data_IF_397124417889
#
_entry.id   IF_397124417889
#
_cell.length_a   1.000
_cell.length_b   1.000
_cell.length_c   1.000
_cell.angle_alpha   90.00
_cell.angle_beta   90.00
_cell.angle_gamma   90.00
#
_symmetry.space_group_name_H-M   'P 1'
#
loop_
_entity.id
_entity.type
_entity.pdbx_description
1 polymer ?
#
# COMPACT_ATOMS: atom_id res chain seq x y z
N UNK A 1 1.07 7.44 23.30
CA UNK A 1 1.45 8.41 22.41
C UNK A 1 0.60 8.67 21.43
N UNK A 2 0.38 9.64 20.59
CA UNK A 2 -0.05 9.46 19.27
C UNK A 2 0.82 9.45 18.18
N UNK A 3 0.45 8.40 17.63
CA UNK A 3 1.26 7.93 16.50
C UNK A 3 0.53 8.14 15.45
N UNK A 4 1.51 9.68 14.13
CA UNK A 4 0.47 9.53 13.00
C UNK A 4 0.51 8.57 11.86
N UNK A 5 -0.24 8.18 10.73
CA UNK A 5 0.05 7.42 9.64
C UNK A 5 0.06 8.23 8.37
N UNK A 6 0.86 8.53 7.37
CA UNK A 6 1.00 9.46 6.18
C UNK A 6 1.30 7.96 5.37
N UNK A 7 0.19 7.56 4.12
CA UNK A 7 0.43 6.77 2.90
C UNK A 7 -0.59 6.94 1.86
N UNK A 8 -1.31 5.84 1.55
CA UNK A 8 -2.16 6.60 -0.44
C UNK A 8 -3.25 5.86 0.70
N UNK A 9 -3.78 6.42 1.40
CA UNK A 9 -5.14 6.09 2.74
C UNK A 9 -5.92 6.74 1.91
N UNK A 10 -7.31 6.18 2.29
CA UNK A 10 -8.73 6.55 1.68
C UNK A 10 -9.10 6.82 -0.25
N UNK A 11 -8.23 6.05 -0.83
CA UNK A 11 -7.66 5.78 -2.31
C UNK A 11 -8.75 4.60 -2.74
N UNK A 12 -9.50 4.04 -1.63
CA UNK A 12 -9.94 2.75 -1.88
C UNK A 12 -8.82 1.68 -3.12
N UNK A 13 -7.69 1.33 -2.17
CA UNK A 13 -6.37 0.87 -3.02
C UNK A 13 -6.68 -0.62 -1.26
N UNK A 14 -7.23 -1.86 -1.67
CA UNK A 14 -7.28 -3.03 -0.29
C UNK A 14 -6.30 -3.28 0.34
N UNK A 15 -4.65 -2.63 -0.76
CA UNK A 15 -3.67 -3.01 0.09
C UNK A 15 -2.94 -1.93 0.98
N UNK A 16 -3.08 -0.69 0.33
CA UNK A 16 -2.60 0.06 0.98
C UNK A 16 -3.54 0.55 2.27
N UNK A 17 -5.27 0.38 2.38
CA UNK A 17 -6.27 0.18 3.46
C UNK A 17 -5.53 -0.97 4.42
N UNK A 18 -5.00 -2.58 3.97
CA UNK A 18 -4.68 -3.42 4.68
C UNK A 18 -3.46 -2.84 5.89
N UNK A 19 -2.57 -2.21 4.85
CA UNK A 19 -1.20 -1.90 5.67
C UNK A 19 -1.94 -0.96 7.39
N UNK A 20 -2.60 -0.17 6.49
CA UNK A 20 -3.38 1.08 7.27
C UNK A 20 -3.75 -0.04 8.60
N UNK A 21 -4.57 -1.01 8.22
CA UNK A 21 -5.18 -1.48 9.34
C UNK A 21 -4.49 -1.94 10.08
N UNK A 22 -3.11 -2.98 9.56
CA UNK A 22 -2.36 -3.58 9.95
C UNK A 22 -1.45 -3.06 11.47
N UNK A 23 -0.81 -1.86 10.48
CA UNK A 23 -0.52 -0.62 11.49
C UNK A 23 -1.13 -0.09 12.80
N UNK A 24 -2.08 0.02 12.36
CA UNK A 24 -3.18 0.84 13.63
C UNK A 24 -3.43 -0.38 14.58
N UNK A 25 -3.82 -1.18 14.15
CA UNK A 25 -3.82 -2.33 14.97
C UNK A 25 -3.09 -2.93 15.86
N UNK A 26 -2.05 -2.74 15.47
CA UNK A 26 -0.31 -3.03 16.10
C UNK A 26 -0.23 -1.73 17.40
N UNK A 27 -0.15 -0.98 16.66
CA UNK A 27 0.11 0.01 17.71
C UNK A 27 -1.09 0.72 18.92
N UNK A 28 -2.22 0.16 18.20
CA UNK A 28 -3.41 0.52 19.00
C UNK A 28 -3.32 -0.84 20.66
N UNK A 29 -3.16 -1.82 19.78
CA UNK A 29 -2.86 -3.22 20.70
C UNK A 29 -1.57 -2.98 21.95
N UNK A 30 -1.03 -1.72 21.61
CA UNK A 30 -0.04 -1.15 22.15
C UNK A 30 0.38 -0.09 23.30
N UNK A 31 -1.24 0.02 23.16
CA UNK A 31 -1.32 1.25 24.13
C UNK A 31 -1.30 2.83 23.49
N UNK A 32 -1.19 3.04 22.16
CA UNK A 32 -1.04 3.53 21.10
C UNK A 32 -2.30 4.16 20.49
N UNK A 33 -2.51 5.98 20.48
CA UNK A 33 -3.83 6.80 19.57
C UNK A 33 -3.21 6.56 18.67
N UNK A 34 -3.78 6.20 17.32
CA UNK A 34 -3.92 6.57 15.73
C UNK A 34 -4.17 7.23 15.42
N UNK A 35 -3.48 7.84 14.28
CA UNK A 35 -4.12 9.63 13.39
C UNK A 35 -3.77 9.01 12.13
N UNK A 36 -4.63 8.96 11.29
CA UNK A 36 -4.46 9.03 9.87
C UNK A 36 -4.33 10.07 8.83
N UNK A 37 -3.33 10.24 7.71
CA UNK A 37 -3.65 11.84 6.96
C UNK A 37 -3.90 10.49 5.38
N UNK A 38 -5.48 10.92 5.18
CA UNK A 38 -6.08 10.17 4.12
C UNK A 38 -7.10 11.29 3.10
N UNK A 39 -7.30 10.49 2.27
CA UNK A 39 -7.49 11.32 0.95
C UNK A 39 -9.00 11.30 1.11
N UNK A 40 -9.41 10.73 1.75
CA UNK A 40 -11.13 10.80 2.11
C UNK A 40 -11.22 10.25 3.82
N UNK A 41 -10.75 11.56 4.64
CA UNK A 41 -11.02 11.14 5.83
C UNK A 41 -12.33 10.76 6.38
N UNK A 42 -13.73 10.88 5.88
CA UNK A 42 -14.57 10.76 6.34
C UNK A 42 -15.07 8.78 6.27
N UNK A 43 -14.56 8.42 5.19
CA UNK A 43 -14.24 6.49 4.61
C UNK A 43 -13.02 6.33 5.75
N UNK A 44 -12.17 6.86 6.02
CA UNK A 44 -11.53 6.13 6.40
C UNK A 44 -11.41 5.99 8.02
N UNK A 45 -12.00 7.33 8.75
CA UNK A 45 -13.32 7.27 10.11
C UNK A 45 -14.20 5.93 10.09
N UNK A 46 -15.00 5.39 9.41
CA UNK A 46 -15.87 4.43 8.96
C UNK A 46 -15.11 2.96 8.78
N UNK A 47 -14.16 3.05 7.80
CA UNK A 47 -13.61 1.69 7.35
C UNK A 47 -12.71 1.50 8.79
N UNK A 48 -12.08 2.29 9.04
CA UNK A 48 -11.16 2.02 10.59
C UNK A 48 -10.93 2.38 11.75
N UNK A 49 -12.31 2.99 12.23
CA UNK A 49 -12.26 3.63 13.35
C UNK A 49 -11.40 4.37 13.69
N UNK A 50 -10.33 5.03 13.01
CA UNK A 50 -9.45 6.11 13.55
C UNK A 50 -9.80 7.67 12.97
N UNK A 51 -9.13 8.22 13.60
CA UNK A 51 -9.18 9.70 13.37
C UNK A 51 -8.32 10.31 12.92
N UNK A 52 -9.12 10.56 11.40
CA UNK A 52 -8.39 10.74 10.37
C UNK A 52 -8.18 12.16 9.62
N UNK A 53 -7.37 13.03 8.89
CA UNK A 53 -7.09 14.55 8.85
C UNK A 53 -7.33 14.37 6.83
N UNK A 54 -7.74 15.52 6.39
CA UNK A 54 -6.97 15.59 5.32
C UNK A 54 -6.11 15.73 4.66
N UNK A 55 -5.23 14.69 3.46
CA UNK A 55 -3.77 14.46 3.79
C UNK A 55 -3.53 15.74 2.93
N UNK A 56 -3.93 17.17 2.77
CA UNK A 56 -3.35 18.02 2.62
C UNK A 56 -3.54 19.51 3.56
N UNK A 57 -4.32 19.00 4.56
CA UNK A 57 -3.78 19.76 5.58
C UNK A 57 -2.62 19.48 6.48
N UNK A 58 -2.00 20.56 6.31
CA UNK A 58 -0.27 20.81 7.25
C UNK A 58 -0.85 20.67 8.32
N UNK A 59 -1.62 21.25 9.19
CA UNK A 59 -1.47 21.81 10.46
C UNK A 59 -2.35 20.16 11.51
N UNK A 60 -2.54 19.30 10.52
CA UNK A 60 -3.03 17.90 11.04
C UNK A 60 -1.14 16.89 11.28
N UNK A 61 -0.42 17.73 11.10
CA UNK A 61 1.03 17.31 11.36
C UNK A 61 1.19 17.36 12.99
N UNK A 62 0.54 18.38 13.32
CA UNK A 62 0.57 19.67 14.61
C UNK A 62 0.11 18.17 15.56
N UNK A 63 -0.91 16.85 15.52
CA UNK A 63 -1.54 16.11 15.99
C UNK A 63 -0.99 15.00 16.59
N UNK A 64 -0.03 14.71 15.96
CA UNK A 64 0.78 13.49 16.62
C UNK A 64 1.91 13.89 16.81
N UNK A 65 2.30 12.87 18.07
CA UNK A 65 4.36 12.92 18.42
C UNK A 65 5.15 12.28 17.46
N UNK A 66 4.70 11.60 16.72
CA UNK A 66 5.44 10.30 15.61
C UNK A 66 4.72 10.50 14.37
N UNK A 67 5.38 10.71 13.49
CA UNK A 67 4.77 10.45 12.06
C UNK A 67 5.45 9.00 11.62
N UNK A 68 4.43 8.12 11.07
CA UNK A 68 5.22 7.27 10.60
C UNK A 68 4.52 7.62 8.65
N UNK A 69 5.76 7.40 7.74
CA UNK A 69 5.22 7.30 6.54
C UNK A 69 5.55 5.61 5.94
N UNK A 70 4.13 5.22 6.53
CA UNK A 70 3.64 4.05 6.03
C UNK A 70 3.17 3.10 5.03
N UNK A 71 3.97 2.00 4.67
CA UNK A 71 3.90 0.85 4.25
C UNK A 71 3.83 1.53 2.93
N UNK A 72 4.10 0.69 2.10
CA UNK A 72 3.54 0.49 0.27
C UNK A 72 4.68 1.04 -0.77
N UNK A 73 4.68 1.31 -1.58
CA UNK A 73 5.51 2.10 -2.57
C UNK A 73 5.47 4.05 -2.78
N UNK A 74 5.76 4.59 -1.88
CA UNK A 74 5.70 5.86 -1.76
C UNK A 74 6.65 6.80 -2.41
N UNK A 75 8.01 6.31 -2.27
CA UNK A 75 9.07 6.69 -2.42
C UNK A 75 9.46 6.19 -3.84
N UNK A 76 9.00 6.75 -4.75
CA UNK A 76 8.62 6.30 -6.51
C UNK A 76 8.67 7.68 -7.21
N UNK A 77 8.60 7.77 -8.80
CA UNK A 77 8.86 8.31 -8.85
C UNK A 77 8.30 8.26 -10.48
N UNK A 78 8.06 7.07 -10.80
CA UNK A 78 7.91 6.33 -12.14
C UNK A 78 6.28 6.62 -12.30
N UNK A 79 5.23 6.46 -11.56
CA UNK A 79 4.21 6.47 -12.13
C UNK A 79 3.61 8.09 -11.65
N UNK A 80 4.22 8.96 -10.69
CA UNK A 80 3.95 10.58 -10.82
C UNK A 80 5.21 11.51 -9.79
N UNK A 81 5.98 12.31 -10.50
CA UNK A 81 6.82 12.91 -9.61
C UNK A 81 5.85 13.90 -8.22
N UNK A 82 4.25 14.32 -8.67
CA UNK A 82 3.84 15.47 -7.89
C UNK A 82 3.49 14.22 -6.57
N UNK A 83 3.29 13.01 -6.83
CA UNK A 83 2.90 12.07 -5.49
C UNK A 83 4.13 11.56 -5.03
N UNK A 84 5.38 11.46 -5.30
CA UNK A 84 7.05 12.15 -4.26
C UNK A 84 7.15 13.16 -4.04
N UNK A 85 6.90 14.41 -4.71
CA UNK A 85 6.66 15.57 -4.02
C UNK A 85 6.07 16.10 -2.58
N UNK A 86 4.40 15.27 -2.74
CA UNK A 86 3.81 15.04 -1.58
C UNK A 86 4.47 14.43 -0.58
N UNK A 87 5.10 13.40 -0.50
CA UNK A 87 5.19 12.67 0.55
C UNK A 87 6.85 12.80 1.14
N UNK A 88 7.52 13.56 0.64
CA UNK A 88 8.47 14.42 1.03
C UNK A 88 8.14 15.42 1.18
N UNK A 89 7.29 16.12 1.20
CA UNK A 89 6.74 17.67 1.77
C UNK A 89 6.21 16.86 3.26
N UNK A 90 5.25 16.12 3.25
CA UNK A 90 4.90 15.92 4.64
C UNK A 90 5.74 15.57 5.57
N UNK A 91 6.85 14.55 5.26
CA UNK A 91 8.34 14.48 5.98
C UNK A 91 9.06 15.79 6.10
N UNK A 92 9.20 16.57 5.64
CA UNK A 92 10.15 17.93 5.41
C UNK A 92 9.26 18.88 6.62
N UNK A 93 7.92 18.91 6.50
CA UNK A 93 6.92 19.72 7.13
C UNK A 93 6.81 19.11 8.73
N UNK A 94 6.51 17.91 9.10
CA UNK A 94 6.93 17.47 10.20
C UNK A 94 7.98 17.49 10.82
N UNK A 95 9.27 17.71 10.35
CA UNK A 95 10.62 18.04 10.88
C UNK A 95 10.26 18.90 11.19
N UNK A 96 10.09 20.13 10.66
CA UNK A 96 9.95 21.55 10.75
C UNK A 96 8.97 21.82 11.80
N UNK A 97 7.85 21.11 11.76
CA UNK A 97 7.28 20.75 13.58
C UNK A 97 7.70 20.35 14.45
N UNK A 98 9.44 19.84 13.98
CA UNK A 98 9.91 19.31 15.16
C UNK A 98 9.02 17.97 15.60
N UNK A 99 8.31 17.41 14.90
CA UNK A 99 7.66 15.67 14.95
C UNK A 99 8.93 14.88 15.02
N UNK A 100 8.77 13.64 15.43
CA UNK A 100 9.44 12.76 14.98
C UNK A 100 8.71 12.11 13.62
N UNK A 101 10.05 11.70 12.71
CA UNK A 101 9.34 10.97 11.78
C UNK A 101 10.29 9.71 11.46
N UNK A 102 9.57 8.81 10.87
CA UNK A 102 10.41 7.54 10.07
C UNK A 102 9.77 6.95 8.84
N UNK A 103 10.18 6.43 8.28
CA UNK A 103 10.44 5.78 7.10
C UNK A 103 9.99 4.55 7.32
N UNK A 104 8.82 3.81 7.10
CA UNK A 104 8.32 2.66 8.07
C UNK A 104 7.80 1.98 6.77
N UNK A 105 8.69 0.58 6.61
CA UNK A 105 8.07 -0.60 5.49
C UNK A 105 7.34 0.05 4.05
N UNK A 106 8.29 0.88 3.69
CA UNK A 106 8.06 1.29 2.33
C UNK A 106 9.09 0.30 1.27
N UNK A 107 8.71 0.46 0.09
CA UNK A 107 9.09 -0.07 -1.16
C UNK A 107 10.02 1.45 -1.58
N UNK A 108 10.98 1.34 -2.45
CA UNK A 108 11.95 2.65 -2.50
C UNK A 108 12.38 2.31 -4.00
N UNK A 109 12.11 3.21 -4.58
CA UNK A 109 12.11 3.23 -6.66
C UNK A 109 11.11 2.34 -7.29
N UNK A 110 11.38 2.42 -8.30
CA UNK A 110 12.54 3.46 -9.22
C UNK A 110 11.98 4.46 -9.04
N UNK A 111 13.14 5.12 -9.13
CA UNK A 111 13.17 6.88 -8.84
C UNK A 111 14.15 7.17 -10.32
N UNK A 112 13.67 8.42 -10.98
CA UNK A 112 14.72 9.32 -11.83
C UNK A 112 15.56 9.81 -11.16
N UNK A 113 16.90 10.45 -11.75
CA UNK A 113 17.85 11.09 -11.72
C UNK A 113 17.67 12.32 -10.38
N UNK A 114 16.46 12.84 -10.46
CA UNK A 114 15.96 13.51 -9.78
C UNK A 114 15.18 13.34 -8.71
N UNK A 115 14.26 12.43 -8.85
CA UNK A 115 13.75 11.58 -7.58
C UNK A 115 14.89 11.06 -6.39
N UNK A 116 16.44 10.45 -6.88
CA UNK A 116 17.07 9.96 -6.12
C UNK A 116 17.77 11.02 -5.22
N UNK A 117 18.20 12.49 -6.41
CA UNK A 117 18.78 13.60 -5.41
C UNK A 117 17.82 14.07 -4.16
N UNK A 118 16.55 14.22 -4.31
CA UNK A 118 15.46 14.48 -3.53
C UNK A 118 15.34 13.43 -2.29
N UNK A 119 14.82 12.76 -2.60
CA UNK A 119 15.24 11.25 -1.88
C UNK A 119 15.84 11.00 -0.72
N UNK A 120 17.66 11.05 -1.38
CA UNK A 120 18.68 11.12 -0.22
C UNK A 120 18.90 12.11 0.17
N UNK A 121 18.52 13.52 -0.55
CA UNK A 121 18.58 14.93 0.49
C UNK A 121 17.26 15.24 2.01
N UNK A 122 16.35 14.13 1.39
CA UNK A 122 15.17 14.14 2.58
C UNK A 122 15.19 13.40 4.05
N UNK A 123 15.53 12.02 3.74
CA UNK A 123 16.08 11.23 4.63
C UNK A 123 16.95 11.15 5.19
N UNK A 124 18.20 12.24 5.06
CA UNK A 124 19.40 12.13 5.77
C UNK A 124 18.32 12.23 6.96
N UNK A 125 19.22 11.91 8.08
CA UNK A 125 18.68 11.97 9.36
C UNK A 125 17.43 11.64 9.89
N UNK A 126 16.71 10.39 8.66
CA UNK A 126 15.61 10.21 9.09
C UNK A 126 16.00 8.27 9.33
N UNK A 127 15.20 7.81 10.40
CA UNK A 127 15.26 6.70 10.27
C UNK A 127 13.93 5.62 9.27
N UNK A 128 14.92 4.72 8.81
CA UNK A 128 14.38 4.29 7.07
C UNK A 128 14.21 2.61 7.45
N UNK A 129 13.33 2.24 7.64
CA UNK A 129 12.95 0.57 6.87
C UNK A 129 12.13 0.38 6.16
N UNK A 130 12.64 -0.64 5.29
CA UNK A 130 12.40 -0.96 3.81
C UNK A 130 11.91 -2.15 3.99
N UNK A 131 10.79 -2.63 3.11
CA UNK A 131 9.88 -3.37 3.16
C UNK A 131 10.29 -5.35 2.48
N UNK A 132 11.65 -4.40 1.82
CA UNK A 132 11.84 -5.65 0.81
C UNK A 132 13.71 -5.58 0.51
N UNK A 133 14.21 -6.52 0.14
CA UNK A 133 15.56 -6.69 -0.33
C UNK A 133 16.11 -5.43 -1.60
N UNK A 134 15.32 -5.76 -2.37
CA UNK A 134 15.22 -4.82 -3.65
C UNK A 134 15.64 -3.05 -3.26
N UNK A 135 14.49 -2.66 -2.63
CA UNK A 135 14.46 -1.36 -2.07
C UNK A 135 15.81 -1.63 -0.86
N UNK A 136 16.17 -1.70 0.15
CA UNK A 136 17.05 -1.86 0.71
C UNK A 136 18.70 -2.05 -0.21
N UNK A 137 18.98 -2.92 -1.19
CA UNK A 137 20.34 -2.69 -1.78
C UNK A 137 19.75 -1.58 -3.01
N UNK A 138 18.86 -0.95 -3.21
CA UNK A 138 18.75 0.50 -3.80
C UNK A 138 19.25 1.26 -3.22
N UNK A 139 18.63 1.37 -1.75
CA UNK A 139 19.03 2.17 -0.34
C UNK A 139 20.50 2.79 -0.49
N UNK A 140 21.05 1.24 -0.26
CA UNK A 140 22.53 1.06 -0.18
C UNK A 140 23.55 1.93 -1.39
N UNK A 141 23.01 1.72 -2.38
CA UNK A 141 23.13 2.65 -4.01
C UNK A 141 23.54 3.63 -3.83
N UNK A 142 22.07 4.36 -2.73
CA UNK A 142 21.95 5.93 -3.01
C UNK A 142 22.61 6.44 -2.09
N UNK A 143 23.47 5.49 -1.30
CA UNK A 143 24.21 6.02 -0.01
C UNK A 143 22.98 6.40 1.71
N UNK A 144 21.58 5.68 1.44
CA UNK A 144 20.59 5.83 2.60
C UNK A 144 21.10 4.98 3.72
N UNK A 145 21.15 4.84 5.01
CA UNK A 145 21.47 4.19 5.60
C UNK A 145 20.09 3.38 5.95
N UNK A 146 19.33 2.26 6.01
CA UNK A 146 18.27 1.57 6.18
C UNK A 146 18.52 0.11 6.51
N UNK A 147 17.15 -0.19 7.28
CA UNK A 147 17.27 -1.70 8.07
C UNK A 147 16.22 -2.28 7.34
N UNK A 148 15.71 -3.55 6.64
CA UNK A 148 15.11 -4.63 6.49
C UNK A 148 13.61 -5.03 7.42
N UNK A 149 12.98 -4.39 6.63
CA UNK A 149 11.58 -4.73 7.54
C UNK A 149 11.28 -6.18 6.93
N UNK A 150 9.71 -6.01 6.99
CA UNK A 150 8.85 -6.38 6.23
C UNK A 150 7.55 -5.38 5.94
N UNK A 151 6.46 -6.11 4.75
CA UNK A 151 5.40 -5.52 4.10
C UNK A 151 4.39 -5.94 5.98
N UNK A 152 3.92 -4.35 6.43
CA UNK A 152 2.79 -4.52 7.52
C UNK A 152 1.77 -5.40 7.15
N UNK A 153 1.28 -5.15 6.09
CA UNK A 153 0.09 -6.67 5.33
C UNK A 153 0.22 -7.92 5.92
N UNK A 154 1.03 -8.50 6.46
CA UNK A 154 1.16 -9.58 7.13
C UNK A 154 1.07 -9.49 8.37
N UNK A 155 1.26 -9.10 9.12
CA UNK A 155 0.60 -8.93 10.62
C UNK A 155 -0.68 -9.40 11.01
N UNK A 156 -1.89 -9.26 9.93
CA UNK A 156 -2.96 -9.29 9.05
C UNK A 156 -3.53 -10.77 9.06
N UNK A 157 -4.06 -11.55 10.21
CA UNK A 157 -3.97 -12.63 10.76
C UNK A 157 -5.36 -13.29 9.44
N UNK A 158 -4.83 -14.24 8.09
CA UNK A 158 -6.17 -14.98 7.57
C UNK A 158 -6.99 -15.72 8.51
N UNK A 159 -8.28 -15.08 7.78
CA UNK A 159 -9.59 -16.04 8.72
C UNK A 159 -9.08 -18.15 7.84
N UNK A 160 -9.90 -18.64 9.42
CA UNK A 160 -9.81 -19.36 8.83
C UNK A 160 -10.91 -20.01 7.91
N UNK A 161 -10.32 -20.67 6.61
CA UNK A 161 -11.93 -20.36 5.65
C UNK A 161 -11.87 -22.11 4.93
N UNK A 162 -12.68 -22.50 4.36
CA UNK A 162 -12.16 -23.36 2.85
C UNK A 162 -12.12 -23.17 1.90
N UNK A 163 -11.37 -23.71 1.49
CA UNK A 163 -10.75 -23.13 -0.33
C UNK A 163 -12.04 -23.50 -1.19
N UNK A 164 -12.19 -22.33 -1.80
CA UNK A 164 -12.93 -22.28 -2.98
C UNK A 164 -12.98 -21.95 -4.31
N UNK A 165 -11.94 -20.64 -4.63
CA UNK A 165 -11.80 -20.75 -5.95
C UNK A 165 -10.00 -19.52 -6.00
N UNK A 166 -9.44 -19.94 -7.22
CA UNK A 166 -8.70 -19.05 -7.31
C UNK A 166 -8.36 -18.25 -8.12
N UNK A 167 -7.23 -16.76 -6.86
CA UNK A 167 -7.58 -15.90 -7.52
C UNK A 167 -6.69 -15.45 -8.55
N UNK A 168 -7.16 -14.29 -9.43
CA UNK A 168 -6.38 -13.51 -10.56
C UNK A 168 -6.62 -11.77 -10.01
N UNK A 169 -5.67 -11.26 -9.94
CA UNK A 169 -5.57 -10.19 -9.73
C UNK A 169 -5.07 -9.16 -10.62
N UNK A 170 -5.62 -8.68 -11.31
CA UNK A 170 -5.02 -7.51 -12.14
C UNK A 170 -4.60 -6.65 -12.11
N UNK A 171 -4.16 -5.21 -12.58
CA UNK A 171 -4.11 -4.10 -12.34
C UNK A 171 -4.08 -3.24 -13.90
N UNK A 172 -4.19 -2.52 -13.48
CA UNK A 172 -4.75 -1.05 -14.32
C UNK A 172 -3.64 0.13 -14.83
N UNK A 173 -2.86 0.15 -15.93
CA UNK A 173 -1.77 1.09 -16.05
C UNK A 173 -0.58 0.70 -16.19
N UNK A 174 -0.94 -1.42 -16.67
CA UNK A 174 0.11 -2.10 -16.81
C UNK A 174 0.49 -2.19 -18.45
N UNK A 175 1.23 -2.89 -19.12
CA UNK A 175 1.48 -3.43 -20.53
C UNK A 175 0.30 -4.45 -20.80
N UNK A 176 -0.05 -4.36 -22.22
CA UNK A 176 -1.07 -5.27 -22.45
C UNK A 176 -0.79 -6.52 -22.35
N UNK A 177 0.69 -7.00 -22.96
CA UNK A 177 1.31 -7.93 -23.12
C UNK A 177 1.08 -8.53 -21.87
N UNK A 178 1.20 -8.09 -20.73
CA UNK A 178 1.23 -8.53 -19.32
C UNK A 178 -0.46 -9.11 -18.70
N UNK A 179 -1.69 -8.22 -19.19
CA UNK A 179 -2.36 -8.52 -19.05
C UNK A 179 -2.87 -9.67 -19.74
N UNK A 180 -2.61 -9.86 -21.04
CA UNK A 180 -2.85 -11.08 -21.71
C UNK A 180 -2.35 -12.24 -21.02
N UNK A 181 -1.47 -12.11 -20.63
CA UNK A 181 -0.16 -13.48 -19.65
C UNK A 181 -1.39 -13.63 -18.98
N UNK A 182 -1.98 -12.79 -17.72
CA UNK A 182 -2.91 -12.84 -16.77
C UNK A 182 -4.21 -14.01 -17.28
N UNK A 183 -4.63 -13.09 -18.39
CA UNK A 183 -5.38 -13.40 -18.73
C UNK A 183 -5.87 -15.32 -19.09
N UNK A 184 -4.57 -15.04 -20.01
CA UNK A 184 -4.27 -16.83 -20.59
C UNK A 184 -4.21 -17.97 -18.97
N UNK A 185 -3.13 -17.20 -18.27
CA UNK A 185 -3.00 -17.62 -17.04
C UNK A 185 -4.40 -18.43 -16.16
N UNK A 186 -5.31 -16.99 -15.94
CA UNK A 186 -6.63 -17.18 -15.39
C UNK A 186 -7.54 -18.49 -16.51
N UNK A 187 -7.73 -18.48 -17.60
CA UNK A 187 -8.22 -19.18 -18.69
C UNK A 187 -7.32 -21.01 -18.26
N UNK A 188 -5.99 -20.85 -18.03
CA UNK A 188 -5.47 -22.35 -18.00
C UNK A 188 -6.22 -22.90 -16.54
N UNK A 189 -6.42 -22.18 -15.61
CA UNK A 189 -6.84 -22.44 -14.32
C UNK A 189 -8.28 -22.89 -14.45
N UNK A 190 -8.86 -22.13 -15.64
CA UNK A 190 -10.47 -22.88 -15.57
C UNK A 190 -10.20 -23.98 -16.41
N UNK A 191 -9.68 -24.23 -17.89
CA UNK A 191 -9.69 -25.90 -18.19
C UNK A 191 -9.07 -26.84 -17.55
N UNK A 192 -8.39 -26.55 -16.68
CA UNK A 192 -7.80 -27.65 -15.40
C UNK A 192 -9.39 -27.53 -13.97
N UNK A 193 -9.94 -27.53 -14.61
CA UNK A 193 -11.58 -27.52 -13.71
C UNK A 193 -12.01 -26.63 -12.61
N UNK A 194 -10.93 -25.74 -12.36
CA UNK A 194 -10.90 -24.77 -11.11
C UNK A 194 -11.88 -23.69 -11.26
N UNK A 195 -12.50 -23.21 -10.37
CA UNK A 195 -13.03 -22.04 -10.22
C UNK A 195 -12.29 -20.82 -10.05
N UNK A 196 -12.06 -19.48 -11.14
CA UNK A 196 -11.46 -18.49 -11.34
C UNK A 196 -12.08 -17.60 -10.74
N UNK A 197 -11.77 -16.98 -9.75
CA UNK A 197 -12.60 -15.10 -9.26
C UNK A 197 -11.13 -14.60 -9.72
N UNK A 198 -11.55 -13.30 -10.55
CA UNK A 198 -11.02 -11.93 -10.68
C UNK A 198 -11.28 -11.24 -10.07
N UNK A 199 -10.66 -10.61 -9.17
CA UNK A 199 -10.61 -9.35 -7.92
C UNK A 199 -9.82 -7.96 -8.31
N UNK A 200 -10.77 -7.16 -8.58
CA UNK A 200 -9.99 -5.43 -8.72
C UNK A 200 -10.19 -5.02 -7.95
N UNK A 201 -8.47 -4.38 -6.50
CA UNK A 201 -8.55 -4.18 -5.87
C UNK A 201 -8.60 -2.76 -5.34
N UNK A 202 -8.37 -2.07 -5.96
CA UNK A 202 -8.60 -0.50 -6.77
C UNK A 202 -10.36 -0.33 -7.66
N UNK A 203 -11.32 -0.26 -7.02
CA UNK A 203 -12.74 -0.36 -8.03
C UNK A 203 -12.59 1.72 -8.20
N UNK A 204 -13.15 1.77 -9.37
CA UNK A 204 -12.59 3.08 -10.38
C UNK A 204 -11.36 3.22 -11.20
N UNK A 205 -10.20 2.53 -10.90
CA UNK A 205 -8.72 2.29 -11.05
C UNK A 205 -9.01 1.42 -12.14
N UNK A 206 -9.28 0.19 -11.35
CA UNK A 206 -9.00 -1.28 -11.83
C UNK A 206 -9.68 -1.74 -13.08
N UNK A 207 -10.94 -0.81 -13.10
CA UNK A 207 -12.06 -1.14 -13.81
C UNK A 207 -12.13 -0.96 -15.40
N UNK A 208 -11.46 -0.48 -15.66
CA UNK A 208 -10.58 -0.44 -17.34
C UNK A 208 -10.17 -1.87 -17.90
N UNK A 209 -9.87 -2.72 -16.63
CA UNK A 209 -9.12 -3.84 -17.03
C UNK A 209 -10.16 -4.99 -16.63
N UNK A 210 -11.33 -5.14 -16.44
CA UNK A 210 -12.23 -5.89 -16.34
C UNK A 210 -12.80 -5.84 -17.54
N UNK A 211 -12.88 -5.39 -18.90
CA UNK A 211 -13.66 -5.72 -19.69
C UNK A 211 -12.62 -6.91 -20.28
N UNK A 212 -10.99 -7.42 -19.99
CA UNK A 212 -10.36 -8.54 -20.59
C UNK A 212 -10.97 -9.71 -20.27
N UNK A 213 -11.80 -9.64 -18.78
CA UNK A 213 -11.98 -10.63 -17.57
C UNK A 213 -13.18 -10.79 -17.66
N UNK A 214 -13.83 -10.52 -18.91
CA UNK A 214 -15.85 -10.64 -18.96
C UNK A 214 -16.24 -11.93 -18.87
N UNK A 215 -15.42 -12.84 -19.28
CA UNK A 215 -16.02 -13.66 -19.47
C UNK A 215 -15.59 -14.64 -17.66
N UNK A 216 -15.04 -14.45 -16.79
CA UNK A 216 -14.68 -14.96 -15.59
C UNK A 216 -15.15 -14.05 -14.72
N UNK A 217 -15.43 -14.48 -13.80
CA UNK A 217 -16.66 -14.30 -12.36
C UNK A 217 -15.57 -12.83 -11.67
N UNK A 218 -15.94 -11.52 -11.65
CA UNK A 218 -15.41 -10.40 -11.26
C UNK A 218 -15.65 -10.18 -10.06
N UNK A 219 -15.31 -9.58 -8.75
CA UNK A 219 -15.50 -9.02 -8.01
C UNK A 219 -14.55 -7.73 -7.81
N UNK A 220 -15.03 -6.84 -7.20
CA UNK A 220 -14.70 -5.43 -6.57
C UNK A 220 -14.41 -5.19 -5.06
N UNK A 221 -13.59 -4.75 -4.75
CA UNK A 221 -13.27 -4.60 -3.35
C UNK A 221 -12.09 -3.78 -2.99
N UNK A 222 -12.55 -2.87 -2.06
CA UNK A 222 -11.26 -2.16 -1.20
C UNK A 222 -11.53 -2.37 0.16
N UNK A 223 -12.05 -3.45 0.27
CA UNK A 223 -11.78 -3.97 2.02
C UNK A 223 -11.01 -4.51 1.92
N UNK A 224 -9.99 -4.63 2.76
CA UNK A 224 -8.75 -5.30 3.43
C UNK A 224 -9.41 -6.77 3.85
N UNK A 225 -10.31 -6.49 4.46
CA UNK A 225 -10.95 -7.93 5.33
C UNK A 225 -11.35 -9.06 4.39
N UNK A 226 -11.94 -7.86 3.44
CA UNK A 226 -12.58 -8.91 1.93
C UNK A 226 -11.50 -9.65 1.29
N UNK A 227 -10.26 -8.73 1.02
CA UNK A 227 -9.16 -9.27 0.37
C UNK A 227 -8.87 -10.44 0.72
N UNK A 228 -7.96 -10.24 2.20
CA UNK A 228 -7.73 -11.17 3.47
C UNK A 228 -8.47 -12.71 3.40
N UNK A 229 -9.55 -12.61 3.03
CA UNK A 229 -11.04 -13.68 2.98
C UNK A 229 -10.74 -14.81 1.86
N UNK A 230 -10.91 -13.68 1.02
CA UNK A 230 -10.65 -14.29 -0.39
C UNK A 230 -9.56 -14.98 -0.68
N UNK A 231 -8.08 -13.86 -0.24
CA UNK A 231 -6.83 -14.77 -0.39
C UNK A 231 -6.69 -16.36 0.28
N UNK A 232 -7.25 -15.88 1.89
CA UNK A 232 -7.18 -17.29 2.60
C UNK A 232 -7.84 -18.50 1.92
N UNK A 233 -9.57 -18.39 0.74
CA UNK A 233 -10.22 -19.29 0.23
C UNK A 233 -9.39 -19.71 -0.87
N UNK A 234 -8.89 -19.08 -1.34
CA UNK A 234 -7.50 -19.45 -2.88
C UNK A 234 -6.58 -20.40 -2.67
N UNK A 235 -6.53 -21.25 -3.78
CA UNK A 235 -5.57 -22.87 -4.00
C UNK A 235 -4.65 -21.81 -4.72
N UNK A 236 -4.88 -20.93 -5.47
CA UNK A 236 -3.61 -20.00 -5.96
C UNK A 236 -4.22 -18.61 -5.69
N UNK A 237 -3.15 -17.58 -6.30
CA UNK A 237 -3.12 -16.55 -5.85
C UNK A 237 -2.30 -15.63 -6.94
N UNK A 238 -2.53 -15.54 -8.21
CA UNK A 238 -1.52 -14.91 -9.16
C UNK A 238 -1.93 -13.12 -9.73
N UNK A 239 -1.12 -12.53 -8.94
CA UNK A 239 -1.14 -10.95 -9.31
C UNK A 239 -0.10 -10.29 -9.57
N UNK A 240 -0.80 -9.26 -10.60
CA UNK A 240 -0.02 -8.22 -10.88
C UNK A 240 0.08 -6.92 -9.71
N UNK A 241 -0.13 -7.00 -8.28
CA UNK A 241 -0.02 -6.07 -7.14
C UNK A 241 0.73 -7.54 -6.29
N UNK A 242 1.75 -6.07 -5.17
CA UNK A 242 2.25 -6.50 -4.22
C UNK A 242 1.63 -6.27 -2.91
#
# INVERSE_FOLDING_TARGET
>A
MVVGVAGYYGFRNAGDEAILEAIARELQARGHEVVALSGDPKRTREDHGLRAYHRLNPLALLRADLWLLGGGGLLQDATSALSLTYYLSVLRLARLFRKRVVVFNQSLGPLSPWGERRVRKALQGVPVILRDQDSLEYARRLGIPAALGADPALLLPPPPVPREADLVIPRAGVQEEALTTLYVAANHLVHEGKQVLVLLLQPGYDDEVAEVFRLHRIERTSDPRRLLYLAAQAGYVISMRL
#
